data_IF_709432742376
#
_entry.id   IF_709432742376
#
_cell.length_a   1.000
_cell.length_b   1.000
_cell.length_c   1.000
_cell.angle_alpha   90.00
_cell.angle_beta   90.00
_cell.angle_gamma   90.00
#
_symmetry.space_group_name_H-M   'P 1'
#
loop_
_entity.id
_entity.type
_entity.pdbx_description
1 polymer ?
#
# COMPACT_ATOMS: atom_id res chain seq x y z
N UNK A 1 -21.71 11.78 31.31
CA UNK A 1 -20.85 11.02 29.88
C UNK A 1 -22.37 11.95 29.18
N UNK A 2 -21.46 12.80 27.98
CA UNK A 2 -22.13 13.42 27.08
C UNK A 2 -22.76 12.04 26.14
N UNK A 3 -24.46 11.84 25.87
CA UNK A 3 -25.38 11.25 24.97
C UNK A 3 -24.45 11.26 23.74
N UNK A 4 -23.83 9.99 23.10
CA UNK A 4 -23.77 10.06 21.71
C UNK A 4 -24.81 9.75 21.13
N UNK A 5 -24.95 10.58 19.86
CA UNK A 5 -26.40 10.55 19.36
C UNK A 5 -25.78 10.11 17.88
N UNK A 6 -26.34 8.69 17.86
CA UNK A 6 -26.03 7.57 16.60
C UNK A 6 -26.78 8.08 15.93
N UNK A 7 -27.97 9.12 15.60
CA UNK A 7 -28.78 9.81 14.41
C UNK A 7 -27.93 10.92 13.95
N UNK A 8 -27.05 11.48 14.57
CA UNK A 8 -26.34 12.87 13.77
C UNK A 8 -26.36 12.92 12.73
N UNK A 9 -26.83 13.89 11.52
CA UNK A 9 -25.94 13.86 10.48
C UNK A 9 -24.96 15.11 10.61
N UNK A 10 -24.49 15.17 11.43
CA UNK A 10 -23.23 16.22 11.41
C UNK A 10 -21.84 15.56 10.97
N UNK A 11 -21.70 15.80 10.03
CA UNK A 11 -19.88 15.46 9.60
C UNK A 11 -19.02 15.70 10.26
N UNK A 12 -18.05 14.45 11.09
CA UNK A 12 -17.70 14.79 11.90
C UNK A 12 -16.15 15.42 11.18
N UNK A 13 -14.97 15.92 11.85
CA UNK A 13 -13.90 16.06 11.26
C UNK A 13 -13.20 14.94 11.08
N UNK A 14 -11.86 14.74 9.78
CA UNK A 14 -11.49 13.13 9.69
C UNK A 14 -10.90 12.82 11.03
N UNK A 15 -10.26 11.69 11.33
CA UNK A 15 -9.71 10.76 12.50
C UNK A 15 -8.48 10.92 12.30
N UNK A 16 -7.24 11.41 13.68
CA UNK A 16 -6.35 12.10 13.62
C UNK A 16 -4.89 11.28 12.66
N UNK A 17 -5.21 10.13 13.09
CA UNK A 17 -4.24 9.45 11.76
C UNK A 17 -4.87 9.31 10.30
N UNK A 18 -5.48 9.69 10.07
CA UNK A 18 -5.77 9.77 8.38
C UNK A 18 -5.04 11.38 8.57
N UNK A 19 -5.20 12.35 9.05
CA UNK A 19 -5.14 13.85 8.65
C UNK A 19 -3.44 13.53 9.28
N UNK A 20 -2.92 12.85 9.87
CA UNK A 20 -1.16 12.64 10.02
C UNK A 20 -0.56 11.76 8.93
N UNK A 21 -1.23 10.82 8.31
CA UNK A 21 -1.00 9.90 6.99
C UNK A 21 -0.61 11.18 5.95
N UNK A 22 -2.15 11.81 5.74
CA UNK A 22 -2.24 12.73 4.68
C UNK A 22 -1.47 14.26 4.92
N UNK A 23 -1.20 14.37 6.17
CA UNK A 23 0.21 16.13 5.93
C UNK A 23 1.14 14.92 5.54
N UNK A 24 1.95 13.54 6.59
CA UNK A 24 3.42 13.05 6.19
C UNK A 24 3.34 13.20 4.22
N UNK A 25 2.66 12.63 3.63
CA UNK A 25 3.06 12.28 2.18
C UNK A 25 2.94 13.30 1.41
N UNK A 26 2.74 14.84 2.06
CA UNK A 26 3.09 16.07 1.28
C UNK A 26 4.29 16.94 1.61
N UNK A 27 4.76 16.26 2.84
CA UNK A 27 6.21 17.23 3.74
C UNK A 27 7.62 16.58 3.19
N UNK A 28 7.37 15.18 2.75
CA UNK A 28 8.48 14.34 2.08
C UNK A 28 10.02 15.13 1.84
N UNK A 29 9.89 16.42 0.94
CA UNK A 29 11.44 16.78 0.20
C UNK A 29 12.02 17.33 1.59
N UNK A 30 11.30 17.51 2.51
CA UNK A 30 11.88 18.32 3.81
C UNK A 30 12.27 16.88 4.69
N UNK A 31 12.28 15.66 4.47
CA UNK A 31 12.50 14.77 5.20
C UNK A 31 13.62 13.56 5.00
N UNK A 32 13.43 13.52 3.65
CA UNK A 32 14.78 12.44 3.09
C UNK A 32 16.16 13.06 3.31
N UNK A 33 16.81 12.29 4.28
CA UNK A 33 18.34 12.10 4.31
C UNK A 33 19.18 11.01 3.01
N UNK A 34 20.01 11.38 2.35
CA UNK A 34 21.12 10.19 1.40
C UNK A 34 20.62 9.10 1.83
N UNK A 35 20.84 9.17 3.02
CA UNK A 35 21.34 7.24 3.55
C UNK A 35 19.68 6.61 2.85
N UNK A 36 18.32 7.19 3.13
CA UNK A 36 17.09 6.68 2.69
C UNK A 36 17.34 6.50 1.10
N UNK A 37 17.72 7.32 0.69
CA UNK A 37 17.40 7.41 -0.80
C UNK A 37 18.37 6.39 -1.27
N UNK A 38 19.56 6.33 -0.39
CA UNK A 38 20.72 4.93 -1.02
C UNK A 38 20.11 3.86 -1.08
N UNK A 39 19.63 3.59 0.77
CA UNK A 39 18.89 2.01 0.90
C UNK A 39 17.15 1.84 -0.09
N UNK A 40 16.68 2.91 -0.32
CA UNK A 40 15.47 2.87 -1.19
C UNK A 40 15.79 2.42 -2.74
N UNK A 41 16.98 2.95 -2.97
CA UNK A 41 17.64 2.34 -4.07
C UNK A 41 17.74 0.96 -4.77
N UNK A 42 18.68 0.53 -3.38
CA UNK A 42 19.02 -1.00 -3.34
C UNK A 42 17.64 -1.62 -2.68
N UNK A 43 16.94 -1.10 -2.16
CA UNK A 43 15.54 -2.02 -2.42
C UNK A 43 14.64 -2.30 -3.49
N UNK A 44 14.46 -1.23 -4.73
CA UNK A 44 14.08 -1.53 -5.53
C UNK A 44 14.81 -2.47 -6.44
N UNK A 45 16.04 -2.55 -6.15
CA UNK A 45 16.86 -3.87 -7.08
C UNK A 45 16.75 -4.99 -7.08
N UNK A 46 16.79 -5.46 -5.43
CA UNK A 46 16.39 -6.68 -4.65
C UNK A 46 14.78 -6.78 -5.10
N UNK A 47 13.89 -6.48 -4.69
CA UNK A 47 12.57 -6.68 -4.89
C UNK A 47 11.94 -6.58 -6.74
N UNK A 48 12.89 -5.82 -7.37
CA UNK A 48 12.53 -6.82 -8.50
C UNK A 48 13.14 -7.70 -9.21
N UNK A 49 14.51 -7.90 -8.60
CA UNK A 49 15.36 -9.16 -8.42
C UNK A 49 14.25 -10.32 -8.08
N UNK A 50 13.92 -9.97 -6.52
CA UNK A 50 12.94 -11.24 -6.48
C UNK A 50 11.72 -11.24 -7.48
N UNK A 51 11.07 -10.44 -7.88
CA UNK A 51 9.90 -10.73 -8.90
C UNK A 51 10.00 -11.24 -10.31
N UNK A 52 11.52 -11.26 -10.80
CA UNK A 52 12.19 -11.92 -11.67
C UNK A 52 12.55 -13.42 -11.71
N UNK A 53 12.56 -13.67 -10.54
CA UNK A 53 13.55 -15.13 -9.94
C UNK A 53 11.59 -15.78 -9.77
N UNK A 54 10.43 -15.01 -9.31
CA UNK A 54 9.33 -15.55 -9.30
C UNK A 54 8.49 -16.58 -10.66
N UNK A 55 9.25 -15.65 -12.00
CA UNK A 55 8.62 -15.80 -13.35
C UNK A 55 9.48 -17.94 -13.54
N UNK A 56 9.92 -18.37 -12.81
CA UNK A 56 10.18 -19.58 -12.85
C UNK A 56 9.51 -20.27 -12.06
N UNK A 57 8.33 -19.69 -11.75
CA UNK A 57 7.40 -20.71 -10.77
C UNK A 57 5.96 -20.72 -11.34
N UNK A 58 5.87 -21.71 -11.97
CA UNK A 58 4.25 -22.30 -12.42
C UNK A 58 3.33 -21.83 -11.45
N UNK A 59 3.52 -21.70 -10.49
CA UNK A 59 2.51 -21.43 -9.13
C UNK A 59 2.11 -19.87 -9.53
N UNK A 60 3.52 -19.05 -9.51
CA UNK A 60 3.60 -17.54 -9.74
C UNK A 60 2.66 -17.41 -10.97
N UNK A 61 3.47 -17.70 -12.44
CA UNK A 61 2.99 -17.52 -12.96
C UNK A 61 1.64 -17.28 -13.72
N UNK A 62 0.65 -18.50 -13.35
CA UNK A 62 -0.59 -18.56 -13.46
C UNK A 62 -1.63 -17.35 -13.26
N UNK A 63 -1.20 -16.83 -11.88
CA UNK A 63 -1.96 -15.82 -11.43
C UNK A 63 -1.79 -14.78 -11.69
N UNK A 64 -0.64 -14.51 -13.33
CA UNK A 64 -0.23 -13.24 -14.03
C UNK A 64 -1.14 -13.00 -15.41
N UNK A 65 -0.88 -11.62 -16.02
CA UNK A 65 -1.88 -11.81 -17.18
C UNK A 65 -2.96 -10.66 -16.56
N UNK A 66 -3.64 -10.33 -17.84
CA UNK A 66 -4.77 -10.08 -18.09
C UNK A 66 -5.91 -11.14 -16.88
N UNK A 67 -7.46 -10.58 -16.53
CA UNK A 67 -8.04 -11.26 -15.48
C UNK A 67 -8.95 -11.78 -16.90
N UNK A 68 -9.28 -11.25 -17.62
CA UNK A 68 -9.91 -11.84 -19.15
C UNK A 68 -8.73 -12.14 -20.33
N UNK A 69 -8.51 -13.59 -20.34
CA UNK A 69 -7.45 -13.86 -21.38
C UNK A 69 -7.44 -13.22 -22.69
N UNK A 70 -6.80 -12.65 -23.32
CA UNK A 70 -6.36 -11.78 -24.43
C UNK A 70 -6.71 -10.49 -24.21
N UNK A 71 -7.16 -10.11 -23.00
CA UNK A 71 -7.25 -8.20 -22.92
C UNK A 71 -6.14 -8.08 -22.58
N UNK A 72 -5.58 -7.07 -23.92
CA UNK A 72 -4.11 -6.39 -23.73
C UNK A 72 -4.53 -4.43 -23.97
N UNK A 73 -4.15 -3.87 -22.86
CA UNK A 73 -4.30 -2.48 -23.01
C UNK A 73 -2.55 -1.83 -23.79
N UNK A 74 -2.79 -1.10 -24.67
CA UNK A 74 -1.74 -0.76 -25.83
C UNK A 74 -1.65 0.48 -24.89
N UNK A 75 0.14 0.79 -24.26
CA UNK A 75 0.42 1.77 -23.72
C UNK A 75 -0.16 1.92 -22.11
N UNK A 76 -0.57 0.87 -21.45
CA UNK A 76 -0.85 0.47 -20.51
C UNK A 76 0.32 0.14 -19.43
N UNK A 77 0.16 -0.53 -18.03
CA UNK A 77 1.19 -0.04 -17.38
C UNK A 77 2.39 -2.00 -17.82
N UNK A 78 3.16 -1.82 -17.90
CA UNK A 78 4.21 -3.09 -18.04
C UNK A 78 4.31 -3.83 -16.85
N UNK A 79 4.61 -5.01 -16.86
CA UNK A 79 4.93 -5.80 -15.94
C UNK A 79 6.20 -6.42 -16.23
N UNK A 80 7.48 -6.60 -15.37
CA UNK A 80 8.85 -6.45 -15.65
C UNK A 80 8.75 -7.83 -15.90
N UNK A 81 9.56 -8.32 -17.07
CA UNK A 81 10.22 -9.63 -17.16
C UNK A 81 9.23 -10.45 -18.29
N UNK A 82 7.62 -9.27 -18.60
CA UNK A 82 7.01 -10.07 -19.29
C UNK A 82 6.50 -9.63 -20.08
N UNK A 83 5.99 -9.24 -21.61
CA UNK A 83 5.17 -8.94 -21.94
C UNK A 83 3.63 -8.14 -22.20
N UNK A 84 3.41 -8.14 -20.82
CA UNK A 84 1.80 -7.49 -20.49
C UNK A 84 1.66 -6.29 -20.25
N UNK A 85 1.06 -5.43 -21.32
CA UNK A 85 0.57 -4.31 -21.08
C UNK A 85 -1.18 -4.30 -20.28
N UNK A 86 -1.11 -4.09 -19.20
CA UNK A 86 -2.42 -4.19 -18.47
C UNK A 86 -2.84 -2.44 -17.83
N UNK A 87 -4.23 -2.69 -17.27
CA UNK A 87 -4.51 -1.40 -16.04
C UNK A 87 -3.53 -1.54 -15.16
N UNK A 88 -3.67 -0.14 -14.36
CA UNK A 88 -2.93 -0.66 -13.66
C UNK A 88 -3.32 -0.67 -11.99
N UNK A 89 -4.35 -1.06 -11.91
CA UNK A 89 -4.90 -2.24 -11.01
C UNK A 89 -4.47 -3.38 -10.91
N UNK A 90 -4.50 -3.82 -12.31
CA UNK A 90 -4.29 -5.55 -12.80
C UNK A 90 -2.42 -5.83 -12.61
N UNK A 91 -2.00 -4.85 -13.26
CA UNK A 91 -0.09 -4.65 -13.36
C UNK A 91 0.52 -4.80 -12.00
N UNK A 92 -0.58 -3.39 -11.00
CA UNK A 92 0.08 -4.10 -9.27
C UNK A 92 -0.55 -5.19 -8.89
N UNK A 93 -1.33 -5.93 -8.98
CA UNK A 93 -1.56 -7.06 -8.73
C UNK A 93 -0.16 -8.46 -9.46
N UNK A 94 -0.43 -8.16 -10.17
CA UNK A 94 0.85 -8.91 -11.41
C UNK A 94 2.29 -8.35 -11.03
N UNK A 95 2.59 -7.28 -10.35
CA UNK A 95 3.68 -6.81 -9.92
C UNK A 95 4.11 -7.55 -8.32
N UNK A 96 2.91 -6.77 -7.05
CA UNK A 96 3.17 -7.35 -5.97
C UNK A 96 3.03 -8.68 -5.72
N UNK A 97 2.47 -9.53 -6.40
CA UNK A 97 2.61 -11.09 -6.61
C UNK A 97 3.71 -11.53 -6.91
N UNK A 98 4.37 -10.97 -7.69
CA UNK A 98 6.04 -11.38 -8.48
C UNK A 98 6.67 -11.41 -7.01
N UNK A 99 6.88 -10.07 -6.71
CA UNK A 99 7.81 -9.57 -5.72
C UNK A 99 7.93 -10.23 -4.15
N UNK A 100 6.72 -10.69 -4.15
CA UNK A 100 6.56 -11.13 -2.63
C UNK A 100 6.41 -12.55 -2.74
N UNK A 101 6.57 -13.76 -3.94
CA UNK A 101 6.00 -14.97 -4.10
C UNK A 101 6.75 -15.85 -3.10
N UNK A 102 8.16 -16.15 -3.22
CA UNK A 102 9.23 -16.39 -3.13
C UNK A 102 9.56 -16.14 -1.20
N UNK A 103 9.27 -14.77 -0.98
CA UNK A 103 9.29 -14.51 0.85
C UNK A 103 10.83 -14.12 0.52
N UNK A 104 11.35 -13.75 -0.57
CA UNK A 104 12.86 -13.37 -0.43
C UNK A 104 12.82 -11.64 -0.05
N UNK A 105 11.78 -10.65 -0.39
CA UNK A 105 12.11 -9.52 -0.36
C UNK A 105 12.31 -9.02 0.95
N UNK A 106 12.15 -7.73 0.86
CA UNK A 106 12.56 -6.96 2.52
C UNK A 106 11.86 -7.75 3.57
N UNK A 107 12.15 -7.02 4.64
CA UNK A 107 11.23 -7.95 6.16
C UNK A 107 11.33 -6.25 7.04
N UNK A 108 10.31 -6.47 7.38
CA UNK A 108 10.04 -4.96 8.93
C UNK A 108 9.41 -5.64 10.02
N UNK A 109 10.24 -6.15 11.27
CA UNK A 109 9.85 -6.97 12.28
C UNK A 109 9.92 -5.69 13.02
N UNK A 110 8.34 -6.04 13.59
CA UNK A 110 7.90 -4.95 14.74
C UNK A 110 6.73 -5.97 15.46
N UNK A 111 5.52 -5.11 15.79
CA UNK A 111 4.52 -5.81 16.59
C UNK A 111 3.85 -6.29 15.86
N UNK A 112 3.64 -5.79 14.37
CA UNK A 112 3.27 -6.53 13.53
C UNK A 112 4.35 -6.76 12.10
N UNK A 113 4.50 -7.80 11.63
CA UNK A 113 5.71 -8.40 10.79
C UNK A 113 4.75 -7.98 9.33
N UNK A 114 5.81 -7.23 8.24
CA UNK A 114 5.67 -7.27 7.10
C UNK A 114 7.06 -7.01 6.18
N UNK A 115 6.49 -6.68 4.66
CA UNK A 115 7.25 -6.60 4.02
C UNK A 115 6.96 -5.45 3.03
N UNK A 116 7.26 -4.30 3.52
CA UNK A 116 6.99 -2.98 2.77
C UNK A 116 7.39 -2.81 1.68
N UNK A 117 8.39 -2.99 1.00
CA UNK A 117 8.21 -3.70 -0.57
C UNK A 117 7.53 -3.87 -0.68
N UNK A 118 6.44 -4.93 -0.73
CA UNK A 118 5.03 -5.10 -1.07
C UNK A 118 4.44 -4.44 -1.87
N UNK A 119 4.58 -2.63 -1.66
CA UNK A 119 3.74 -1.72 -2.04
C UNK A 119 4.21 -0.94 -3.17
N UNK A 120 5.63 -1.37 -3.81
CA UNK A 120 6.21 -1.50 -4.69
C UNK A 120 5.57 -1.62 -6.17
N UNK A 121 4.65 -2.63 -5.77
CA UNK A 121 3.61 -3.37 -7.19
C UNK A 121 2.57 -2.03 -7.59
N UNK A 122 1.80 -1.31 -6.34
CA UNK A 122 1.20 -0.43 -6.88
C UNK A 122 1.74 0.77 -7.45
N UNK A 123 2.87 1.16 -6.60
CA UNK A 123 3.82 2.31 -6.93
C UNK A 123 4.23 2.43 -8.26
N UNK A 124 4.44 1.40 -8.50
CA UNK A 124 5.42 0.77 -9.93
C UNK A 124 4.46 1.42 -11.23
N UNK A 125 3.35 0.08 -10.86
CA UNK A 125 2.46 -0.10 -11.92
C UNK A 125 1.69 1.68 -12.44
N UNK A 126 1.32 2.26 -11.22
CA UNK A 126 0.42 3.54 -11.47
C UNK A 126 1.91 4.34 -11.89
N UNK A 127 3.07 4.66 -11.31
CA UNK A 127 4.18 5.54 -11.75
C UNK A 127 4.36 5.25 -13.57
N UNK A 128 4.20 3.71 -13.99
CA UNK A 128 4.33 3.36 -15.40
C UNK A 128 3.41 3.91 -16.09
N UNK A 129 1.97 3.42 -16.07
CA UNK A 129 0.75 4.06 -16.75
C UNK A 129 0.76 5.73 -16.84
N UNK A 130 0.89 6.07 -15.69
CA UNK A 130 0.34 7.83 -15.94
C UNK A 130 1.78 8.60 -16.14
N UNK A 131 3.06 7.81 -15.96
CA UNK A 131 4.13 8.62 -16.88
C UNK A 131 4.10 8.35 -18.71
N UNK A 132 3.31 7.30 -19.04
CA UNK A 132 2.90 7.20 -20.19
C UNK A 132 1.90 8.14 -20.81
N UNK A 133 1.33 8.14 -19.93
CA UNK A 133 -0.23 9.24 -20.38
C UNK A 133 0.39 10.67 -20.23
N UNK A 134 1.38 11.25 -19.47
CA UNK A 134 1.59 12.74 -19.11
C UNK A 134 2.74 12.62 -20.37
N UNK A 135 3.41 11.73 -21.41
CA UNK A 135 4.59 12.23 -22.24
C UNK A 135 3.65 12.29 -23.73
N UNK A 136 2.10 11.37 -23.49
CA UNK A 136 1.45 11.52 -24.47
C UNK A 136 0.86 12.67 -25.20
N UNK A 137 0.81 13.19 -23.14
CA UNK A 137 -0.40 14.68 -23.65
C UNK A 137 0.52 15.82 -22.99
N UNK A 138 2.31 15.86 -23.59
CA UNK A 138 3.11 16.61 -23.65
C UNK A 138 3.40 17.33 -21.86
N UNK A 139 3.09 16.48 -20.96
CA UNK A 139 3.63 16.93 -19.77
C UNK A 139 4.64 16.10 -19.26
N UNK A 140 5.81 16.45 -18.07
CA UNK A 140 6.36 15.85 -17.26
C UNK A 140 6.39 14.58 -17.12
N UNK A 141 6.95 13.15 -17.24
CA UNK A 141 6.73 11.89 -17.09
C UNK A 141 6.99 11.75 -15.52
N UNK A 142 7.22 11.12 -14.39
CA UNK A 142 7.33 10.88 -13.10
C UNK A 142 9.22 10.45 -13.35
N UNK A 143 9.83 10.40 -12.83
CA UNK A 143 10.82 9.99 -12.45
C UNK A 143 11.26 9.11 -11.55
N UNK A 144 12.26 8.15 -11.88
CA UNK A 144 12.67 6.91 -10.70
C UNK A 144 12.95 7.72 -9.29
N UNK A 145 13.58 9.30 -9.60
CA UNK A 145 13.49 9.23 -7.92
C UNK A 145 11.58 9.80 -7.27
N UNK A 146 11.20 10.24 -7.89
CA UNK A 146 9.60 10.43 -7.88
C UNK A 146 9.16 8.53 -6.86
N UNK A 147 9.52 7.89 -7.84
CA UNK A 147 9.49 6.55 -7.64
C UNK A 147 10.18 6.25 -5.49
N UNK A 148 11.43 6.24 -6.21
CA UNK A 148 12.07 5.79 -4.65
C UNK A 148 11.36 7.02 -3.72
N UNK A 149 11.09 8.33 -3.57
CA UNK A 149 10.49 8.67 -2.57
C UNK A 149 9.15 8.49 -2.34
N UNK A 150 8.57 7.78 -3.02
CA UNK A 150 7.26 6.95 -3.08
C UNK A 150 7.22 5.91 -1.86
N UNK A 151 8.28 5.33 -2.72
CA UNK A 151 8.56 3.59 -1.51
C UNK A 151 9.23 3.92 -0.31
N UNK A 152 10.01 5.27 -0.11
CA UNK A 152 9.98 5.83 1.59
C UNK A 152 9.41 6.29 2.52
N UNK A 153 8.17 6.75 1.54
CA UNK A 153 6.75 6.91 2.25
C UNK A 153 5.88 5.89 2.60
N UNK A 154 5.63 4.98 1.45
CA UNK A 154 5.34 3.27 1.60
C UNK A 154 5.50 2.56 2.65
N UNK A 155 7.28 2.95 2.86
CA UNK A 155 7.69 1.69 4.01
C UNK A 155 6.99 2.62 5.62
N UNK A 156 7.30 4.57 5.91
CA UNK A 156 7.26 4.98 6.92
C UNK A 156 5.79 4.57 7.11
N UNK A 157 4.85 4.77 6.33
CA UNK A 157 3.49 4.68 6.86
C UNK A 157 2.82 2.66 7.33
N UNK A 158 3.90 2.21 6.48
CA UNK A 158 3.51 0.67 6.94
C UNK A 158 4.00 0.49 8.23
N UNK A 159 5.34 0.84 8.31
CA UNK A 159 6.46 0.36 9.46
C UNK A 159 6.09 1.12 10.33
N UNK A 160 5.46 2.15 10.51
CA UNK A 160 5.17 2.99 12.03
C UNK A 160 4.34 2.69 12.48
N UNK A 161 2.92 2.31 11.80
CA UNK A 161 1.90 1.63 11.92
C UNK A 161 1.88 0.46 12.18
N UNK A 162 3.01 -0.49 12.12
CA UNK A 162 3.23 -1.91 12.68
C UNK A 162 4.02 -1.75 14.02
N UNK A 163 4.94 -0.56 14.18
CA UNK A 163 5.54 -0.82 15.66
C UNK A 163 4.74 -0.77 16.75
N UNK A 164 3.39 -0.21 17.17
CA UNK A 164 2.34 -0.71 18.17
C UNK A 164 1.40 -1.39 17.79
N UNK A 165 0.87 -1.80 16.51
CA UNK A 165 -0.29 -2.22 16.18
C UNK A 165 -0.10 -3.67 15.59
N UNK A 166 -0.43 -4.72 16.47
CA UNK A 166 -0.06 -5.85 15.96
C UNK A 166 -1.64 -6.29 15.64
N UNK A 167 -2.24 -6.45 14.35
CA UNK A 167 -3.84 -7.15 14.12
C UNK A 167 -3.36 -8.50 13.90
N UNK A 168 -2.22 -8.95 14.24
CA UNK A 168 -2.02 -10.63 14.15
C UNK A 168 -2.85 -11.01 14.81
N UNK A 169 -3.18 -10.25 16.22
CA UNK A 169 -3.62 -10.56 17.73
C UNK A 169 -4.87 -10.52 17.78
N UNK A 170 -5.38 -9.86 16.24
CA UNK A 170 -7.18 -9.74 16.60
C UNK A 170 -7.86 -10.38 14.95
N UNK A 171 -6.80 -11.18 14.55
CA UNK A 171 -6.68 -12.29 13.82
C UNK A 171 -6.98 -11.90 11.80
N UNK A 172 -6.70 -10.54 11.82
CA UNK A 172 -6.15 -10.01 10.43
C UNK A 172 -5.07 -9.90 10.11
N UNK A 173 -4.98 -9.99 8.98
CA UNK A 173 -3.90 -9.78 8.07
C UNK A 173 -2.91 -8.53 7.89
N UNK A 174 -1.86 -8.20 8.00
CA UNK A 174 -0.71 -7.37 7.73
C UNK A 174 -0.82 -6.97 7.01
N UNK A 175 -1.43 -7.49 5.28
CA UNK A 175 -1.46 -6.56 3.88
C UNK A 175 -2.74 -5.42 4.29
N UNK A 176 -3.74 -5.06 5.25
CA UNK A 176 -4.05 -4.17 5.51
C UNK A 176 -3.15 -3.03 5.82
N UNK A 177 -1.93 -3.27 5.99
CA UNK A 177 -1.66 -2.22 6.30
C UNK A 177 -0.26 -1.60 4.35
N UNK A 178 -0.36 -2.58 4.01
CA UNK A 178 0.28 -2.40 2.52
C UNK A 178 -0.85 -1.57 1.45
N UNK A 179 -2.12 -2.14 1.93
CA UNK A 179 -3.56 -1.53 1.35
C UNK A 179 -3.49 0.14 1.41
N UNK A 180 -3.18 0.35 2.96
CA UNK A 180 -3.22 1.96 3.48
C UNK A 180 -2.04 2.81 2.75
N UNK A 181 -0.60 2.13 2.95
CA UNK A 181 0.35 2.79 2.60
C UNK A 181 0.60 3.16 1.36
N UNK A 182 -0.28 2.15 0.46
CA UNK A 182 -0.15 1.76 -1.41
C UNK A 182 -1.56 3.37 -1.44
N UNK A 183 -2.74 2.84 -1.18
CA UNK A 183 -3.42 4.04 -0.69
C UNK A 183 -3.05 5.30 -0.77
N UNK A 184 -2.52 6.13 -0.27
CA UNK A 184 -2.12 7.10 0.18
C UNK A 184 -1.14 7.62 -0.66
N UNK A 185 0.06 7.26 -0.86
CA UNK A 185 1.59 7.48 -1.55
C UNK A 185 0.95 7.46 -3.05
N UNK A 186 0.09 6.36 -3.87
CA UNK A 186 -0.77 6.64 -5.00
C UNK A 186 -1.80 7.46 -5.18
N UNK A 187 -2.21 8.21 -4.03
CA UNK A 187 -3.26 9.16 -4.63
C UNK A 187 -2.62 10.34 -4.50
N UNK A 188 -1.47 10.74 -3.38
CA UNK A 188 -0.41 11.84 -3.66
C UNK A 188 0.46 11.45 -5.02
N UNK A 189 0.78 10.70 -5.33
CA UNK A 189 1.99 10.66 -6.57
C UNK A 189 1.13 11.19 -7.80
N UNK A 190 -0.03 10.37 -7.68
CA UNK A 190 -0.82 10.59 -9.06
C UNK A 190 -1.78 12.28 -9.15
N UNK A 191 -1.36 12.98 -8.23
CA UNK A 191 -1.80 14.66 -7.93
C UNK A 191 -2.83 15.23 -7.07
N UNK A 192 -3.24 14.21 -6.79
CA UNK A 192 -4.24 14.12 -5.73
C UNK A 192 -4.11 15.24 -4.50
N UNK A 193 -5.45 15.85 -3.99
CA UNK A 193 -5.10 16.73 -2.76
C UNK A 193 -4.83 16.15 -1.45
N UNK A 194 -5.02 16.88 -0.55
CA UNK A 194 -4.52 16.62 1.13
C UNK A 194 -6.17 16.01 1.39
N UNK A 195 -7.06 16.02 0.94
CA UNK A 195 -8.70 16.01 0.42
C UNK A 195 -8.84 14.61 0.01
N UNK A 196 -8.05 14.34 -0.67
CA UNK A 196 -8.35 12.91 -2.07
C UNK A 196 -7.88 11.62 -0.92
N UNK A 197 -6.71 12.07 -0.56
CA UNK A 197 -5.65 11.27 0.76
C UNK A 197 -6.28 10.86 1.32
N UNK A 198 -7.07 11.97 2.70
CA UNK A 198 -7.94 11.33 3.23
C UNK A 198 -9.34 10.38 3.22
N UNK A 199 -9.85 11.01 2.10
CA UNK A 199 -10.96 10.22 1.11
C UNK A 199 -10.51 8.85 0.75
N UNK A 200 -9.41 8.51 0.20
CA UNK A 200 -8.97 7.28 -0.38
C UNK A 200 -8.52 6.51 1.20
N UNK A 201 -7.75 6.96 2.20
CA UNK A 201 -7.33 6.47 3.86
C UNK A 201 -8.32 5.89 3.81
N UNK A 202 -9.49 7.32 4.49
CA UNK A 202 -10.93 6.54 5.01
C UNK A 202 -11.37 5.28 4.19
N UNK A 203 -11.23 5.15 2.72
CA UNK A 203 -12.27 4.15 1.89
C UNK A 203 -11.17 2.71 2.72
N UNK A 204 -9.89 3.11 2.59
CA UNK A 204 -8.86 1.93 2.69
C UNK A 204 -8.82 1.38 3.88
N UNK A 205 -9.28 2.15 4.99
CA UNK A 205 -10.00 1.55 6.75
C UNK A 205 -11.05 0.57 6.77
N UNK A 206 -12.07 0.92 5.51
CA UNK A 206 -13.42 0.14 6.05
C UNK A 206 -13.46 -0.86 4.86
N UNK A 207 -12.44 -0.58 3.72
CA UNK A 207 -12.46 -1.84 2.91
C UNK A 207 -12.35 -3.25 3.53
N UNK A 208 -12.56 -3.17 4.60
CA UNK A 208 -12.60 -4.84 5.46
C UNK A 208 -11.03 -5.03 5.59
N UNK A 209 -10.34 -6.78 6.44
CA UNK A 209 -9.22 -6.75 6.00
C UNK A 209 -9.43 -8.50 5.67
N UNK A 210 -8.07 -8.76 5.53
CA UNK A 210 -8.08 -10.30 5.39
C UNK A 210 -7.80 -10.78 5.98
N UNK A 211 -8.57 -12.07 6.44
CA UNK A 211 -8.13 -13.14 7.65
C UNK A 211 -6.98 -13.59 7.57
N UNK A 212 -6.48 -14.07 8.72
CA UNK A 212 -4.71 -14.65 8.30
C UNK A 212 -4.84 -16.45 8.40
N UNK A 213 -5.64 -16.78 7.93
CA UNK A 213 -6.27 -18.12 7.93
C UNK A 213 -5.17 -19.15 6.99
N UNK A 214 -4.85 -18.44 5.79
CA UNK A 214 -4.17 -19.33 4.59
C UNK A 214 -2.72 -18.75 5.05
N UNK A 215 -1.90 -18.14 6.67
CA UNK A 215 -0.32 -18.43 6.68
C UNK A 215 -0.49 -19.34 8.03
N UNK A 216 -1.32 -19.93 8.35
CA UNK A 216 -1.40 -20.88 9.47
C UNK A 216 -1.77 -22.78 9.50
N UNK A 217 -1.18 -23.58 10.41
CA UNK A 217 -1.84 -24.82 9.78
C UNK A 217 -2.90 -24.73 10.73
N UNK A 218 -3.77 -25.72 9.85
CA UNK A 218 -3.47 -26.96 9.29
C UNK A 218 -3.95 -26.26 7.76
N UNK A 219 -4.13 -24.79 7.17
CA UNK A 219 -4.56 -24.25 6.47
C UNK A 219 -3.72 -23.51 5.36
N UNK A 220 -2.34 -23.54 5.64
CA UNK A 220 -1.82 -22.79 5.25
C UNK A 220 -1.25 -22.88 3.50
N UNK A 221 -1.66 -22.14 2.47
CA UNK A 221 -1.57 -22.37 1.47
C UNK A 221 -1.43 -20.89 0.69
N UNK A 222 -1.53 -20.79 -0.98
CA UNK A 222 -0.45 -19.93 -1.50
C UNK A 222 -0.89 -18.16 -1.37
N UNK A 223 -2.44 -18.07 -1.37
CA UNK A 223 -2.34 -16.57 -0.58
C UNK A 223 -1.78 -15.97 -0.09
N UNK A 224 -0.51 -16.72 0.84
CA UNK A 224 0.40 -16.40 1.80
C UNK A 224 1.54 -15.05 0.54
N UNK A 225 1.27 -15.62 -0.18
CA UNK A 225 2.39 -15.44 -1.79
C UNK A 225 2.18 -14.11 -2.50
N UNK A 226 0.35 -14.62 -2.86
CA UNK A 226 0.25 -13.25 -3.06
C UNK A 226 -1.72 -11.92 -2.53
N UNK A 227 -1.37 -12.23 -1.31
CA UNK A 227 -2.09 -11.62 -0.56
C UNK A 227 -1.99 -10.15 -0.36
N UNK A 228 -0.71 -9.22 -0.55
CA UNK A 228 -0.07 -8.59 -0.84
C UNK A 228 -0.56 -7.58 -2.22
N UNK A 229 -0.20 -8.69 -2.98
CA UNK A 229 -0.42 -8.07 -4.42
C UNK A 229 -1.70 -7.26 -4.82
N UNK A 230 -2.46 -8.10 -3.66
CA UNK A 230 -4.17 -8.08 -3.65
C UNK A 230 -4.33 -6.48 -3.32
N UNK A 231 -3.69 -6.84 -2.09
CA UNK A 231 -3.52 -5.51 -1.40
C UNK A 231 -3.11 -4.05 -1.68
N UNK A 232 -2.17 -4.25 -2.13
CA UNK A 232 -1.74 -2.82 -2.76
C UNK A 232 -2.39 -2.43 -4.71
N UNK A 233 -2.89 -3.60 -5.10
CA UNK A 233 -3.71 -4.01 -6.25
C UNK A 233 -5.20 -2.57 -5.35
N UNK A 234 -5.92 -3.30 -4.45
CA UNK A 234 -6.72 -2.77 -4.15
C UNK A 234 -6.65 -0.89 -3.49
N UNK A 235 -4.77 -0.84 -3.48
CA UNK A 235 -4.99 0.44 -2.92
C UNK A 235 -4.96 1.40 -4.51
N UNK A 236 -4.49 0.95 -5.28
CA UNK A 236 -4.13 1.54 -6.54
C UNK A 236 -6.01 1.94 -6.99
N UNK A 237 -6.80 0.97 -7.17
CA UNK A 237 -8.27 1.24 -7.07
C UNK A 237 -8.32 2.08 -6.82
N UNK A 238 -8.54 2.53 -5.09
CA UNK A 238 -9.49 2.97 -4.01
C UNK A 238 -8.49 4.48 -4.66
N UNK A 239 -7.13 4.83 -4.52
CA UNK A 239 -6.46 6.62 -5.18
C UNK A 239 -6.93 6.73 -6.19
N UNK A 240 -7.61 5.67 -6.83
CA UNK A 240 -8.33 6.14 -8.80
C UNK A 240 -9.93 6.68 -8.29
N UNK A 241 -10.32 6.04 -7.42
CA UNK A 241 -11.53 6.27 -6.98
C UNK A 241 -12.44 8.07 -6.35
N UNK A 242 -10.76 8.15 -5.49
CA UNK A 242 -10.76 9.36 -4.55
C UNK A 242 -9.88 10.25 -5.25
N UNK A 243 -9.42 10.20 -6.67
CA UNK A 243 -9.39 10.98 -7.63
C UNK A 243 -10.32 11.19 -8.99
N UNK A 244 -11.36 10.92 -8.85
CA UNK A 244 -12.63 10.92 -9.67
C UNK A 244 -13.54 11.55 -8.90
N UNK A 245 -13.05 12.34 -7.71
CA UNK A 245 -14.22 13.07 -6.50
C UNK A 245 -15.09 11.78 -5.60
N UNK A 246 -15.13 10.42 -5.85
CA UNK A 246 -15.11 10.12 -4.10
C UNK A 246 -14.91 10.17 -3.08
N UNK A 247 -15.93 10.10 -2.35
CA UNK A 247 -16.58 10.91 -0.89
C UNK A 247 -15.54 9.85 -0.15
N UNK A 248 -15.02 10.57 1.00
CA UNK A 248 -14.34 9.63 2.49
C UNK A 248 -15.58 9.88 3.83
N UNK A 249 -14.59 8.81 4.78
CA UNK A 249 -15.92 8.79 5.51
C UNK A 249 -14.89 9.33 6.77
N UNK A 250 -14.67 10.57 7.42
CA UNK A 250 -14.49 11.14 8.16
C UNK A 250 -14.05 10.29 9.67
N UNK A 251 -14.88 9.77 10.13
CA UNK A 251 -14.42 9.06 11.28
C UNK A 251 -14.22 7.43 10.68
N UNK A 252 -14.04 6.82 10.04
CA UNK A 252 -13.51 5.47 9.49
C UNK A 252 -13.20 4.85 10.80
N UNK A 253 -12.30 5.20 11.43
CA UNK A 253 -11.47 4.55 12.50
C UNK A 253 -12.67 4.76 13.93
N UNK A 254 -12.89 5.97 14.48
CA UNK A 254 -13.06 5.92 15.91
C UNK A 254 -14.93 6.13 15.95
N UNK A 255 -15.71 5.95 14.73
CA UNK A 255 -17.24 5.96 15.02
C UNK A 255 -17.27 4.51 15.74
N UNK A 256 -18.73 5.41 16.81
CA UNK A 256 -18.68 3.87 17.66
C UNK A 256 -19.92 2.71 17.01
N UNK A 257 -19.68 2.29 17.37
CA UNK A 257 -20.50 0.60 16.87
C UNK A 257 -19.53 0.03 15.60
N UNK A 258 -19.24 1.28 14.61
CA UNK A 258 -19.25 0.97 13.22
C UNK A 258 -17.65 1.40 12.93
N UNK A 259 -16.94 1.62 13.34
CA UNK A 259 -15.69 2.42 13.10
C UNK A 259 -14.70 0.98 13.19
N UNK A 260 -13.39 1.08 12.28
CA UNK A 260 -12.66 0.38 12.73
C UNK A 260 -12.11 -0.47 13.77
N UNK A 261 -11.97 0.91 14.60
CA UNK A 261 -11.24 0.50 16.20
C UNK A 261 -12.29 -0.35 16.74
N UNK A 262 -13.85 0.12 16.70
CA UNK A 262 -14.64 -0.89 17.48
C UNK A 262 -14.61 -1.92 16.67
N UNK A 263 -15.00 -2.07 15.60
CA UNK A 263 -15.48 -3.29 15.16
C UNK A 263 -14.31 -4.42 14.68
N UNK A 264 -13.04 -4.11 14.50
CA UNK A 264 -12.08 -4.91 13.86
C UNK A 264 -10.93 -4.78 15.00
N UNK A 265 -10.54 -4.01 15.53
CA UNK A 265 -9.75 -3.59 16.69
C UNK A 265 -10.15 -3.74 17.98
N UNK A 266 -11.46 -4.46 17.92
CA UNK A 266 -12.10 -5.16 19.23
C UNK A 266 -11.89 -3.45 20.45
N UNK A 267 -12.26 -2.50 20.17
CA UNK A 267 -12.37 -1.08 20.75
C UNK A 267 -10.88 -0.69 21.23
N UNK A 268 -9.89 -1.03 20.89
CA UNK A 268 -8.65 -0.68 20.92
C UNK A 268 -8.06 0.59 20.18
N UNK A 269 -7.54 1.40 20.29
CA UNK A 269 -7.40 2.73 19.49
C UNK A 269 -5.97 2.33 18.73
N UNK A 270 -5.89 2.76 17.52
CA UNK A 270 -4.90 3.12 16.70
C UNK A 270 -4.47 3.71 17.02
N UNK A 271 -2.75 3.45 16.89
CA UNK A 271 -1.88 4.40 17.27
C UNK A 271 -0.68 4.31 16.36
N UNK A 272 -0.32 5.99 16.28
CA UNK A 272 0.96 6.75 15.86
C UNK A 272 2.03 6.93 16.60
N UNK A 273 2.93 6.06 17.35
CA UNK A 273 4.13 6.03 18.18
C UNK A 273 4.67 7.66 18.21
N UNK A 274 5.16 8.35 19.46
CA UNK A 274 5.83 9.30 19.83
C UNK A 274 6.29 9.95 18.33
N UNK A 275 7.20 9.22 18.20
CA UNK A 275 8.12 9.57 16.85
C UNK A 275 7.97 9.91 15.37
N UNK A 276 6.40 9.67 15.47
CA UNK A 276 5.70 10.55 14.02
C UNK A 276 6.35 9.49 12.62
N UNK A 277 5.79 10.02 11.66
CA UNK A 277 6.44 9.25 10.37
C UNK A 277 7.55 10.29 10.03
N UNK A 278 8.76 9.27 9.40
CA UNK A 278 10.31 10.13 8.97
C UNK A 278 10.66 9.33 7.91
N UNK A 279 11.79 8.93 7.79
CA UNK A 279 12.54 8.25 6.92
C UNK A 279 12.52 6.80 7.74
N UNK A 280 12.67 6.56 9.17
CA UNK A 280 12.75 5.87 9.75
C UNK A 280 13.18 4.03 9.04
N UNK A 281 11.83 3.65 8.50
CA UNK A 281 11.68 2.55 8.13
C UNK A 281 12.54 1.82 7.18
N UNK A 282 12.75 2.98 5.97
CA UNK A 282 13.91 2.48 5.14
C UNK A 282 14.90 2.58 5.01
N UNK A 283 15.58 3.15 6.51
CA UNK A 283 16.42 3.40 6.54
C UNK A 283 17.10 2.11 7.84
N UNK A 284 16.51 2.23 8.08
CA UNK A 284 16.74 0.29 8.65
C UNK A 284 15.96 -1.41 8.48
N UNK A 285 15.39 -1.21 7.49
CA UNK A 285 14.85 -2.27 6.29
C UNK A 285 15.59 -3.13 6.73
N UNK A 286 15.21 -4.74 6.66
CA UNK A 286 16.47 -5.63 7.04
C UNK A 286 15.92 -6.43 4.90
N UNK A 287 17.31 -6.41 4.75
CA UNK A 287 17.32 -7.88 3.55
C UNK A 287 17.53 -9.24 3.73
N UNK A 288 16.92 -10.16 2.81
CA UNK A 288 17.39 -11.42 3.33
C UNK A 288 18.59 -11.64 2.44
N UNK A 289 19.89 -11.68 2.85
CA UNK A 289 20.98 -11.63 2.36
C UNK A 289 21.43 -13.21 2.75
N UNK A 290 20.98 -13.93 0.78
CA UNK A 290 21.44 -15.26 1.25
C UNK A 290 22.56 -15.64 0.64
#
# INVERSE_FOLDING_TARGET
MSHYDLTSARRPEPDAILQQIADYVFELNSITGDNAIDTARLCLMDTLGCGLLALNYPACVKMLGPIVPGATMQGGARVPGTSYELDPVRAAFNIGAMVRWLDFNDTWLAAEWGHPSDNLGGILAAADYFSGKRLREGEKPLTVRDLLLAMIQAHEIQGVLALENGFNRFGLDHVLLVRIASTAVITRLLGGTREDVINALSNAFIDGAALRVYRHAPNTGSRKSWAAGDATSRGVLLALHALRGEMGYPSALSAKMWGFQDVLFRGHPLRVPAQGFGSYVMENVLFKIS
#
